data_IF_459817421882
#
_entry.id   IF_459817421882
#
_cell.length_a   1.000
_cell.length_b   1.000
_cell.length_c   1.000
_cell.angle_alpha   90.00
_cell.angle_beta   90.00
_cell.angle_gamma   90.00
#
_symmetry.space_group_name_H-M   'P 1'
#
loop_
_entity.id
_entity.type
_entity.pdbx_description
1 polymer ?
2 water ?
#
# COMPACT_ATOMS: atom_id res chain seq x y z
N UNK A 7 -32.60 -0.53 -21.27
CA UNK A 7 -31.19 -0.35 -21.54
C UNK A 7 -30.37 -0.33 -20.26
N UNK A 8 -30.97 -0.77 -19.16
CA UNK A 8 -30.30 -0.66 -17.86
C UNK A 8 -29.01 -1.47 -17.81
N UNK A 9 -28.99 -2.59 -18.51
CA UNK A 9 -27.79 -3.44 -18.55
C UNK A 9 -26.59 -2.62 -19.02
N UNK A 10 -26.81 -1.83 -20.07
CA UNK A 10 -25.76 -1.03 -20.66
C UNK A 10 -25.41 0.15 -19.75
N UNK A 11 -26.43 0.83 -19.25
CA UNK A 11 -26.23 1.94 -18.34
C UNK A 11 -25.38 1.54 -17.14
N UNK A 12 -25.73 0.41 -16.53
CA UNK A 12 -25.02 -0.08 -15.35
C UNK A 12 -23.56 -0.37 -15.69
N UNK A 13 -23.33 -0.97 -16.86
CA UNK A 13 -21.96 -1.28 -17.30
C UNK A 13 -21.15 -0.01 -17.51
N UNK A 14 -21.76 1.01 -18.11
CA UNK A 14 -21.05 2.25 -18.36
C UNK A 14 -20.78 2.98 -17.04
N UNK A 15 -21.70 2.87 -16.08
CA UNK A 15 -21.48 3.46 -14.77
C UNK A 15 -20.34 2.76 -14.04
N UNK A 16 -20.27 1.43 -14.16
CA UNK A 16 -19.17 0.69 -13.56
C UNK A 16 -17.85 1.04 -14.22
N UNK A 17 -17.89 1.28 -15.54
CA UNK A 17 -16.71 1.71 -16.28
C UNK A 17 -16.20 3.04 -15.75
N UNK A 18 -17.13 3.97 -15.51
CA UNK A 18 -16.78 5.28 -14.98
C UNK A 18 -16.11 5.14 -13.61
N UNK A 19 -16.68 4.29 -12.77
CA UNK A 19 -16.13 4.06 -11.44
C UNK A 19 -14.72 3.50 -11.51
N UNK A 20 -14.51 2.53 -12.40
CA UNK A 20 -13.20 1.91 -12.53
C UNK A 20 -12.18 2.91 -13.07
N UNK A 21 -12.59 3.75 -14.00
CA UNK A 21 -11.68 4.73 -14.57
C UNK A 21 -11.25 5.77 -13.52
N UNK A 22 -12.14 6.08 -12.58
CA UNK A 22 -11.79 6.99 -11.50
C UNK A 22 -10.72 6.38 -10.60
N UNK A 23 -10.89 5.10 -10.29
CA UNK A 23 -9.90 4.38 -9.50
C UNK A 23 -8.59 4.31 -10.28
N UNK A 24 -8.69 4.13 -11.58
CA UNK A 24 -7.50 4.02 -12.41
C UNK A 24 -6.71 5.32 -12.37
N UNK A 25 -7.41 6.45 -12.42
CA UNK A 25 -6.77 7.75 -12.39
C UNK A 25 -6.07 8.00 -11.06
N UNK A 26 -6.71 7.64 -9.95
CA UNK A 26 -6.10 7.79 -8.63
C UNK A 26 -4.84 6.95 -8.54
N UNK A 27 -4.92 5.72 -9.06
CA UNK A 27 -3.78 4.82 -9.08
C UNK A 27 -2.64 5.42 -9.89
N UNK A 28 -2.97 5.99 -11.03
CA UNK A 28 -1.96 6.59 -11.90
C UNK A 28 -1.32 7.79 -11.22
N UNK A 29 -2.11 8.61 -10.53
CA UNK A 29 -1.56 9.76 -9.82
C UNK A 29 -0.53 9.31 -8.79
N UNK A 30 -0.89 8.28 -8.02
CA UNK A 30 0.01 7.78 -6.99
C UNK A 30 1.27 7.18 -7.62
N UNK A 31 1.09 6.53 -8.77
CA UNK A 31 2.20 5.94 -9.49
C UNK A 31 3.17 7.02 -9.98
N UNK A 32 2.63 8.12 -10.49
CA UNK A 32 3.45 9.22 -10.97
C UNK A 32 4.19 9.91 -9.83
N UNK A 33 3.52 10.07 -8.69
CA UNK A 33 4.16 10.67 -7.52
C UNK A 33 5.34 9.82 -7.08
N UNK A 34 5.12 8.52 -7.04
CA UNK A 34 6.17 7.58 -6.64
C UNK A 34 7.35 7.64 -7.60
N UNK A 35 7.07 7.75 -8.90
CA UNK A 35 8.14 7.84 -9.89
C UNK A 35 8.98 9.08 -9.67
N UNK A 36 8.32 10.21 -9.41
CA UNK A 36 9.02 11.46 -9.18
C UNK A 36 9.94 11.37 -7.98
N UNK A 37 9.46 10.75 -6.91
CA UNK A 37 10.28 10.56 -5.71
C UNK A 37 11.42 9.59 -5.99
N UNK A 38 11.14 8.55 -6.77
CA UNK A 38 12.16 7.57 -7.14
C UNK A 38 13.30 8.24 -7.90
N UNK A 39 12.97 9.11 -8.84
CA UNK A 39 13.98 9.78 -9.65
C UNK A 39 14.82 10.73 -8.79
N UNK A 40 14.18 11.36 -7.81
CA UNK A 40 14.86 12.28 -6.90
C UNK A 40 15.80 11.52 -5.96
N UNK A 41 15.29 10.48 -5.34
CA UNK A 41 16.04 9.69 -4.36
C UNK A 41 15.92 8.19 -4.63
N UNK A 42 16.68 7.70 -5.61
CA UNK A 42 16.59 6.29 -5.99
C UNK A 42 17.23 5.35 -4.98
N UNK A 43 16.69 4.13 -4.92
CA UNK A 43 17.17 3.08 -4.05
C UNK A 43 16.38 1.82 -4.36
N UNK A 44 16.86 0.68 -3.86
CA UNK A 44 16.17 -0.58 -4.07
C UNK A 44 14.74 -0.53 -3.52
N UNK A 45 14.59 0.01 -2.31
CA UNK A 45 13.28 0.14 -1.68
C UNK A 45 12.33 0.98 -2.51
N UNK A 46 12.81 2.12 -3.00
CA UNK A 46 11.98 3.01 -3.80
C UNK A 46 11.58 2.34 -5.10
N UNK A 47 12.48 1.55 -5.68
CA UNK A 47 12.18 0.82 -6.91
C UNK A 47 11.10 -0.23 -6.68
N UNK A 48 11.22 -0.97 -5.58
CA UNK A 48 10.22 -1.98 -5.24
C UNK A 48 8.85 -1.32 -5.04
N UNK A 49 8.84 -0.19 -4.34
CA UNK A 49 7.62 0.57 -4.10
C UNK A 49 6.98 1.01 -5.41
N UNK A 50 7.80 1.53 -6.32
CA UNK A 50 7.30 1.99 -7.60
C UNK A 50 6.74 0.83 -8.44
N UNK A 51 7.46 -0.30 -8.43
CA UNK A 51 6.98 -1.50 -9.12
C UNK A 51 5.64 -1.95 -8.57
N UNK A 52 5.51 -1.92 -7.25
CA UNK A 52 4.24 -2.29 -6.61
C UNK A 52 3.10 -1.44 -7.17
N UNK A 53 3.32 -0.14 -7.27
CA UNK A 53 2.27 0.76 -7.74
C UNK A 53 2.04 0.62 -9.24
N UNK A 54 3.06 0.21 -9.98
CA UNK A 54 2.89 -0.01 -11.41
C UNK A 54 2.04 -1.26 -11.64
N UNK A 55 2.36 -2.33 -10.93
CA UNK A 55 1.57 -3.56 -11.02
C UNK A 55 0.12 -3.29 -10.62
N UNK A 56 -0.09 -2.48 -9.58
CA UNK A 56 -1.44 -2.14 -9.15
C UNK A 56 -2.18 -1.40 -10.25
N UNK A 57 -1.48 -0.52 -10.97
CA UNK A 57 -2.11 0.20 -12.07
C UNK A 57 -2.49 -0.76 -13.19
N UNK A 58 -1.60 -1.69 -13.53
CA UNK A 58 -1.92 -2.70 -14.54
C UNK A 58 -3.14 -3.54 -14.12
N UNK A 59 -3.22 -3.85 -12.84
CA UNK A 59 -4.32 -4.63 -12.29
C UNK A 59 -5.67 -3.95 -12.57
N UNK A 60 -5.72 -2.64 -12.36
CA UNK A 60 -6.95 -1.89 -12.58
C UNK A 60 -7.23 -1.79 -14.07
N UNK A 61 -6.19 -1.62 -14.88
CA UNK A 61 -6.35 -1.58 -16.34
C UNK A 61 -7.03 -2.87 -16.83
N UNK A 62 -6.60 -4.01 -16.31
CA UNK A 62 -7.20 -5.29 -16.70
C UNK A 62 -8.69 -5.32 -16.34
N UNK A 63 -9.04 -4.78 -15.18
CA UNK A 63 -10.45 -4.70 -14.77
C UNK A 63 -11.24 -3.79 -15.71
N UNK A 64 -10.65 -2.67 -16.07
CA UNK A 64 -11.30 -1.74 -16.99
C UNK A 64 -11.53 -2.39 -18.35
N UNK A 65 -10.55 -3.16 -18.81
CA UNK A 65 -10.67 -3.85 -20.10
C UNK A 65 -11.77 -4.91 -20.06
N UNK A 66 -11.91 -5.59 -18.92
CA UNK A 66 -12.99 -6.54 -18.72
C UNK A 66 -14.35 -5.86 -18.87
N UNK A 67 -14.50 -4.70 -18.25
CA UNK A 67 -15.76 -3.96 -18.30
C UNK A 67 -16.06 -3.53 -19.73
N UNK A 68 -15.04 -3.03 -20.42
CA UNK A 68 -15.21 -2.60 -21.80
C UNK A 68 -15.66 -3.78 -22.66
N UNK A 69 -15.06 -4.95 -22.45
CA UNK A 69 -15.45 -6.14 -23.21
C UNK A 69 -16.91 -6.47 -22.96
N UNK A 70 -17.36 -6.34 -21.72
CA UNK A 70 -18.76 -6.57 -21.36
C UNK A 70 -19.68 -5.60 -22.11
N UNK A 71 -19.30 -4.33 -22.15
CA UNK A 71 -20.08 -3.34 -22.87
C UNK A 71 -20.19 -3.72 -24.35
N UNK A 72 -19.08 -4.15 -24.93
CA UNK A 72 -19.05 -4.50 -26.34
C UNK A 72 -19.94 -5.71 -26.60
N UNK A 73 -19.99 -6.64 -25.66
CA UNK A 73 -20.85 -7.81 -25.82
C UNK A 73 -22.32 -7.44 -25.68
N UNK A 74 -22.63 -6.49 -24.80
CA UNK A 74 -24.00 -5.99 -24.68
C UNK A 74 -24.43 -5.34 -25.98
N UNK A 75 -23.55 -4.53 -26.55
CA UNK A 75 -23.86 -3.84 -27.80
C UNK A 75 -24.05 -4.80 -28.96
N UNK A 76 -23.35 -5.93 -28.91
CA UNK A 76 -23.37 -6.91 -30.00
C UNK A 76 -24.66 -7.70 -30.02
N UNK A 77 -25.19 -8.04 -28.85
CA UNK A 77 -26.45 -8.77 -28.78
C UNK A 77 -27.60 -7.82 -29.06
N UNK A 78 -27.33 -6.53 -28.86
CA UNK A 78 -28.29 -5.48 -29.20
C UNK A 78 -28.34 -5.28 -30.71
N UNK B 7 -12.81 1.45 -3.98
CA UNK B 7 -12.48 0.03 -3.84
C UNK B 7 -10.97 -0.20 -3.86
N UNK B 8 -10.34 0.00 -5.01
CA UNK B 8 -8.93 -0.33 -5.18
C UNK B 8 -8.03 0.50 -4.28
N UNK B 9 -8.32 1.79 -4.17
CA UNK B 9 -7.51 2.68 -3.36
C UNK B 9 -7.51 2.23 -1.90
N UNK B 10 -8.68 1.88 -1.39
CA UNK B 10 -8.80 1.38 -0.02
C UNK B 10 -8.07 0.05 0.15
N UNK B 11 -8.28 -0.88 -0.78
CA UNK B 11 -7.62 -2.18 -0.73
C UNK B 11 -6.10 -2.04 -0.73
N UNK B 12 -5.60 -1.13 -1.55
CA UNK B 12 -4.18 -0.86 -1.67
C UNK B 12 -3.60 -0.45 -0.31
N UNK B 13 -4.31 0.46 0.35
CA UNK B 13 -3.87 0.97 1.64
C UNK B 13 -3.91 -0.12 2.72
N UNK B 14 -4.96 -0.94 2.69
CA UNK B 14 -5.12 -1.98 3.70
C UNK B 14 -4.06 -3.06 3.52
N UNK B 15 -3.68 -3.33 2.28
CA UNK B 15 -2.64 -4.31 2.01
C UNK B 15 -1.28 -3.77 2.45
N UNK B 16 -1.05 -2.47 2.27
CA UNK B 16 0.20 -1.88 2.74
C UNK B 16 0.24 -1.88 4.26
N UNK B 17 -0.91 -1.67 4.89
CA UNK B 17 -1.00 -1.71 6.36
C UNK B 17 -0.61 -3.10 6.85
N UNK B 18 -1.13 -4.12 6.19
CA UNK B 18 -0.83 -5.50 6.53
C UNK B 18 0.66 -5.79 6.46
N UNK B 19 1.30 -5.34 5.39
CA UNK B 19 2.73 -5.56 5.19
C UNK B 19 3.52 -4.87 6.29
N UNK B 20 3.13 -3.64 6.60
CA UNK B 20 3.82 -2.87 7.63
C UNK B 20 3.67 -3.51 9.00
N UNK B 21 2.50 -4.09 9.27
CA UNK B 21 2.26 -4.75 10.54
C UNK B 21 3.08 -6.03 10.66
N UNK B 22 3.29 -6.72 9.55
CA UNK B 22 4.16 -7.90 9.56
C UNK B 22 5.59 -7.49 9.89
N UNK B 23 6.03 -6.40 9.29
CA UNK B 23 7.36 -5.87 9.55
C UNK B 23 7.49 -5.47 11.02
N UNK B 24 6.43 -4.87 11.54
CA UNK B 24 6.42 -4.42 12.93
C UNK B 24 6.52 -5.60 13.88
N UNK B 25 5.82 -6.69 13.57
CA UNK B 25 5.86 -7.88 14.42
C UNK B 25 7.26 -8.48 14.47
N UNK B 26 7.92 -8.55 13.32
CA UNK B 26 9.30 -9.05 13.25
C UNK B 26 10.21 -8.18 14.11
N UNK B 27 10.05 -6.87 13.98
CA UNK B 27 10.82 -5.92 14.78
C UNK B 27 10.57 -6.10 16.27
N UNK B 28 9.31 -6.29 16.65
CA UNK B 28 8.97 -6.44 18.07
C UNK B 28 9.60 -7.71 18.64
N UNK B 29 9.54 -8.79 17.87
CA UNK B 29 10.15 -10.05 18.27
C UNK B 29 11.64 -9.88 18.55
N UNK B 30 12.33 -9.18 17.66
CA UNK B 30 13.76 -8.95 17.81
C UNK B 30 14.02 -8.08 19.03
N UNK B 31 13.17 -7.08 19.23
CA UNK B 31 13.28 -6.18 20.38
C UNK B 31 13.11 -6.94 21.68
N UNK B 32 12.13 -7.83 21.73
CA UNK B 32 11.87 -8.62 22.93
C UNK B 32 13.01 -9.60 23.22
N UNK B 33 13.58 -10.19 22.17
CA UNK B 33 14.71 -11.11 22.35
C UNK B 33 15.92 -10.34 22.86
N UNK B 34 16.12 -9.14 22.33
CA UNK B 34 17.20 -8.28 22.80
C UNK B 34 17.02 -7.91 24.26
N UNK B 35 15.79 -7.58 24.65
CA UNK B 35 15.51 -7.24 26.05
C UNK B 35 15.82 -8.43 26.97
N UNK B 36 15.43 -9.63 26.54
CA UNK B 36 15.67 -10.83 27.32
C UNK B 36 17.18 -11.00 27.57
N UNK B 37 17.96 -10.82 26.51
CA UNK B 37 19.41 -10.97 26.61
C UNK B 37 20.01 -9.84 27.44
N UNK B 38 19.42 -8.65 27.33
CA UNK B 38 19.89 -7.50 28.08
C UNK B 38 19.74 -7.70 29.59
N UNK B 39 18.61 -8.27 29.98
CA UNK B 39 18.35 -8.46 31.41
C UNK B 39 19.23 -9.55 32.00
N UNK B 40 19.58 -10.55 31.18
CA UNK B 40 20.45 -11.63 31.62
C UNK B 40 21.91 -11.19 31.72
N UNK B 41 22.35 -10.41 30.74
CA UNK B 41 23.74 -9.94 30.69
C UNK B 41 23.83 -8.45 30.35
N UNK B 42 23.48 -7.59 31.30
CA UNK B 42 23.46 -6.15 31.06
C UNK B 42 24.85 -5.54 30.90
N UNK B 43 24.93 -4.52 30.05
CA UNK B 43 26.16 -3.79 29.79
C UNK B 43 25.83 -2.58 28.95
N UNK B 44 26.78 -1.68 28.77
CA UNK B 44 26.56 -0.48 27.97
C UNK B 44 26.24 -0.87 26.52
N UNK B 45 27.01 -1.82 25.98
CA UNK B 45 26.84 -2.25 24.60
C UNK B 45 25.47 -2.88 24.41
N UNK B 46 25.04 -3.68 25.37
CA UNK B 46 23.73 -4.33 25.31
C UNK B 46 22.62 -3.29 25.36
N UNK B 47 22.82 -2.23 26.14
CA UNK B 47 21.82 -1.17 26.26
C UNK B 47 21.71 -0.38 24.97
N UNK B 48 22.85 -0.07 24.35
CA UNK B 48 22.86 0.65 23.08
C UNK B 48 22.15 -0.19 22.01
N UNK B 49 22.42 -1.50 22.01
CA UNK B 49 21.82 -2.39 21.02
C UNK B 49 20.30 -2.47 21.21
N UNK B 50 19.87 -2.52 22.47
CA UNK B 50 18.44 -2.59 22.76
C UNK B 50 17.75 -1.27 22.41
N UNK B 51 18.43 -0.16 22.67
CA UNK B 51 17.91 1.14 22.28
C UNK B 51 17.76 1.27 20.77
N UNK B 52 18.75 0.78 20.03
CA UNK B 52 18.72 0.79 18.57
C UNK B 52 17.47 0.08 18.07
N UNK B 53 17.22 -1.10 18.63
CA UNK B 53 16.06 -1.89 18.23
C UNK B 53 14.75 -1.24 18.66
N UNK B 54 14.75 -0.53 19.79
CA UNK B 54 13.54 0.16 20.24
C UNK B 54 13.22 1.32 19.30
N UNK B 55 14.25 2.05 18.89
CA UNK B 55 14.07 3.17 17.97
C UNK B 55 13.57 2.65 16.62
N UNK B 56 14.11 1.53 16.17
CA UNK B 56 13.69 0.93 14.91
C UNK B 56 12.22 0.53 14.98
N UNK B 57 11.78 0.03 16.12
CA UNK B 57 10.39 -0.36 16.31
C UNK B 57 9.48 0.89 16.31
N UNK B 58 9.88 1.93 17.02
CA UNK B 58 9.14 3.17 16.95
C UNK B 58 9.05 3.70 15.54
N UNK B 59 10.12 3.57 14.77
CA UNK B 59 10.12 4.03 13.38
C UNK B 59 9.04 3.33 12.56
N UNK B 60 8.93 2.01 12.71
CA UNK B 60 7.92 1.25 12.00
C UNK B 60 6.52 1.63 12.50
N UNK B 61 6.38 1.86 13.80
CA UNK B 61 5.08 2.28 14.34
C UNK B 61 4.63 3.56 13.66
N UNK B 62 5.54 4.51 13.48
CA UNK B 62 5.18 5.78 12.84
C UNK B 62 4.71 5.53 11.41
N UNK B 63 5.37 4.62 10.70
CA UNK B 63 4.97 4.25 9.34
C UNK B 63 3.57 3.64 9.33
N UNK B 64 3.29 2.76 10.28
CA UNK B 64 1.96 2.14 10.39
C UNK B 64 0.90 3.20 10.66
N UNK B 65 1.20 4.13 11.56
CA UNK B 65 0.26 5.20 11.88
C UNK B 65 -0.05 6.06 10.67
N UNK B 66 0.96 6.34 9.85
CA UNK B 66 0.73 7.14 8.64
C UNK B 66 -0.18 6.43 7.65
N UNK B 67 -0.03 5.11 7.54
CA UNK B 67 -0.89 4.33 6.66
C UNK B 67 -2.33 4.31 7.20
N UNK B 68 -2.47 4.19 8.51
CA UNK B 68 -3.80 4.20 9.10
C UNK B 68 -4.47 5.55 8.84
N UNK B 69 -3.72 6.63 8.97
CA UNK B 69 -4.26 7.96 8.72
C UNK B 69 -4.74 8.08 7.27
N UNK B 70 -3.99 7.50 6.35
CA UNK B 70 -4.38 7.51 4.93
C UNK B 70 -5.69 6.75 4.72
N UNK B 71 -5.83 5.59 5.37
CA UNK B 71 -7.08 4.84 5.27
C UNK B 71 -8.24 5.69 5.78
N UNK B 72 -8.03 6.38 6.90
CA UNK B 72 -9.08 7.23 7.47
C UNK B 72 -9.47 8.34 6.49
N UNK B 73 -8.48 8.89 5.80
CA UNK B 73 -8.74 9.97 4.85
C UNK B 73 -9.43 9.47 3.58
N UNK B 74 -9.07 8.25 3.16
CA UNK B 74 -9.75 7.62 2.03
C UNK B 74 -11.23 7.42 2.35
N UNK B 75 -11.51 6.92 3.55
CA UNK B 75 -12.88 6.67 3.96
C UNK B 75 -13.68 7.95 4.12
N UNK B 76 -13.02 9.01 4.56
CA UNK B 76 -13.68 10.29 4.80
C UNK B 76 -14.19 10.89 3.49
N UNK B 77 -13.54 10.53 2.39
CA UNK B 77 -13.88 11.03 1.07
C UNK B 77 -15.08 10.30 0.48
N UNK B 78 -15.14 8.99 0.70
CA UNK B 78 -16.19 8.17 0.13
C UNK B 78 -17.41 8.11 1.04
#
# INVERSE_FOLDING_TARGET
>A
GSHMGTKYELRRALEELEKALRELKKSLDELERSLEELEKNPSEDALVENNRLNVENNKIIVEVLRIIAEVLKINAKSD
>B
GSHMGTKYELRRALEELEKALRELKKSLDELERSLEELEKNPSEDALVENNRLNVENNKIIVEVLRIIAEVLKINAKSD
#
